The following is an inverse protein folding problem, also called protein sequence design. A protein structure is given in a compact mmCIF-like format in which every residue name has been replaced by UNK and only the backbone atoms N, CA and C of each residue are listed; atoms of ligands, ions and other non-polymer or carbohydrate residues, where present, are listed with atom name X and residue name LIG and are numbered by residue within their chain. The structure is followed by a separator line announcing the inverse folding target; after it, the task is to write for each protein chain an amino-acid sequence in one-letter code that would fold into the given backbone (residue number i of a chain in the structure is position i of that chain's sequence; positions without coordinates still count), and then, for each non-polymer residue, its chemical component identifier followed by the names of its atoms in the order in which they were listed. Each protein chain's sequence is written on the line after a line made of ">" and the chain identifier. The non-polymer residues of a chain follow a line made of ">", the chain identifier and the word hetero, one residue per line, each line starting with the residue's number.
data_IF_451607277860
#
_entry.id   IF_451607277860
#
_cell.length_a   1.000
_cell.length_b   1.000
_cell.length_c   1.000
_cell.angle_alpha   90.00
_cell.angle_beta   90.00
_cell.angle_gamma   90.00
#
_symmetry.space_group_name_H-M   'P 1'
#
loop_
_entity.id
_entity.type
_entity.pdbx_description
1 polymer ?
#
# COMPACT_ATOMS: atom_id res chain seq x y z
N UNK A 1 27.77 -29.07 5.87
CA UNK A 1 27.68 -28.17 4.37
C UNK A 1 26.31 -27.00 5.18
N UNK A 2 26.31 -25.72 5.36
CA UNK A 2 25.34 -25.25 5.79
C UNK A 2 24.46 -24.53 4.50
N UNK A 3 23.37 -24.56 4.32
CA UNK A 3 22.56 -24.02 3.16
C UNK A 3 22.58 -22.21 2.70
N UNK A 4 22.27 -22.13 1.68
CA UNK A 4 22.59 -20.11 1.31
C UNK A 4 21.68 -19.75 2.37
N UNK A 5 20.10 -19.58 2.67
CA UNK A 5 19.59 -19.41 3.59
C UNK A 5 20.49 -19.60 5.01
N UNK A 6 20.94 -20.63 5.64
CA UNK A 6 21.73 -20.50 7.18
C UNK A 6 22.79 -19.71 7.18
N UNK A 7 23.84 -19.39 5.89
CA UNK A 7 24.70 -18.43 5.82
C UNK A 7 24.25 -17.14 5.70
N UNK A 8 22.97 -16.21 5.19
CA UNK A 8 22.83 -15.63 5.44
C UNK A 8 21.95 -15.14 6.68
N UNK A 9 21.45 -16.46 7.48
CA UNK A 9 20.96 -16.14 8.73
C UNK A 9 22.26 -15.47 9.91
N UNK A 10 23.18 -16.08 9.40
CA UNK A 10 24.74 -15.79 10.29
C UNK A 10 24.94 -14.74 9.90
N UNK A 11 24.70 -14.29 9.06
CA UNK A 11 25.01 -13.09 8.18
C UNK A 11 24.19 -11.61 8.53
N UNK A 12 23.27 -12.16 9.12
CA UNK A 12 22.17 -11.08 10.17
C UNK A 12 22.48 -11.18 11.27
N UNK A 13 23.39 -11.98 11.81
CA UNK A 13 23.61 -11.23 13.92
C UNK A 13 24.58 -10.34 13.37
N UNK A 14 25.56 -10.06 12.39
CA UNK A 14 26.50 -9.07 12.40
C UNK A 14 25.61 -7.62 11.96
N UNK A 15 25.05 -8.29 10.39
CA UNK A 15 24.15 -6.74 9.81
C UNK A 15 23.20 -6.13 10.86
N UNK A 16 22.21 -6.86 11.39
CA UNK A 16 20.97 -6.50 11.98
C UNK A 16 21.08 -6.44 13.42
N UNK A 17 21.10 -5.00 13.72
CA UNK A 17 21.35 -4.31 15.18
C UNK A 17 20.46 -5.19 16.32
N UNK A 18 20.74 -4.63 17.48
CA UNK A 18 19.24 -5.67 18.71
C UNK A 18 18.15 -4.97 18.22
N UNK A 19 17.69 -3.94 17.32
CA UNK A 19 16.82 -3.52 17.74
C UNK A 19 15.41 -4.44 16.57
N UNK A 20 16.42 -4.89 15.49
CA UNK A 20 15.95 -5.24 14.09
C UNK A 20 15.62 -6.75 14.49
N UNK A 21 14.62 -7.06 13.76
CA UNK A 21 14.48 -8.62 13.53
C UNK A 21 15.21 -9.74 12.61
N UNK A 22 16.13 -10.36 12.81
CA UNK A 22 16.34 -11.37 12.61
C UNK A 22 15.43 -12.37 11.58
N UNK A 23 15.70 -12.96 10.74
CA UNK A 23 14.88 -13.79 10.21
C UNK A 23 14.81 -15.20 11.16
N UNK A 24 15.74 -15.57 11.41
CA UNK A 24 16.40 -17.12 12.59
C UNK A 24 15.20 -16.58 13.77
N UNK A 25 15.01 -15.34 14.07
CA UNK A 25 14.23 -15.33 15.37
C UNK A 25 12.98 -14.86 14.85
N UNK A 26 12.50 -14.85 13.59
CA UNK A 26 10.65 -15.23 13.33
C UNK A 26 9.83 -15.37 13.89
N UNK A 27 8.91 -15.14 14.48
CA UNK A 27 7.58 -15.41 15.40
C UNK A 27 6.81 -16.95 14.27
N UNK A 28 7.27 -16.74 12.99
CA UNK A 28 6.57 -17.72 12.30
C UNK A 28 5.92 -17.40 11.53
N UNK A 29 4.72 -18.39 10.57
CA UNK A 29 3.72 -18.36 10.22
C UNK A 29 2.41 -19.39 10.54
N UNK A 30 1.26 -18.66 10.26
CA UNK A 30 -0.09 -19.38 10.41
C UNK A 30 0.21 -20.86 10.79
N UNK A 31 0.58 -21.41 9.46
CA UNK A 31 0.84 -22.62 8.80
C UNK A 31 2.05 -23.07 8.81
N UNK A 32 2.48 -23.95 9.54
CA UNK A 32 4.03 -24.79 9.41
C UNK A 32 3.72 -25.28 8.02
N UNK A 33 5.72 -25.15 7.71
CA UNK A 33 5.76 -25.63 6.04
C UNK A 33 7.01 -25.20 6.39
N UNK A 34 8.27 -26.30 5.42
CA UNK A 34 9.04 -26.44 5.43
C UNK A 34 9.84 -25.33 4.65
N UNK A 35 11.16 -25.32 5.77
CA UNK A 35 11.89 -23.86 5.38
C UNK A 35 12.83 -23.89 3.72
N UNK A 36 12.62 -22.63 3.07
CA UNK A 36 13.33 -22.76 2.02
C UNK A 36 14.98 -23.31 2.13
N UNK A 37 15.83 -23.98 1.54
CA UNK A 37 17.54 -23.93 1.50
C UNK A 37 17.68 -22.51 1.07
N UNK A 38 17.17 -22.11 0.47
CA UNK A 38 18.11 -20.78 -0.42
C UNK A 38 17.80 -19.53 0.38
N UNK A 39 16.16 -19.22 0.40
CA UNK A 39 15.81 -17.84 0.91
C UNK A 39 15.64 -17.50 2.63
N UNK A 40 15.70 -16.90 3.17
CA UNK A 40 15.20 -16.26 4.60
C UNK A 40 14.01 -16.29 4.45
N UNK A 41 13.08 -16.66 5.77
CA UNK A 41 11.40 -16.45 5.73
C UNK A 41 11.27 -14.63 5.60
N UNK A 42 11.64 -13.91 5.41
CA UNK A 42 10.84 -12.47 5.13
C UNK A 42 11.75 -12.33 3.38
N UNK A 43 12.98 -13.40 3.14
CA UNK A 43 12.42 -13.23 1.36
C UNK A 43 11.58 -13.89 0.95
N UNK A 44 11.18 -14.84 1.59
CA UNK A 44 9.80 -15.65 0.81
C UNK A 44 8.53 -14.91 0.76
N UNK A 45 8.58 -14.12 2.00
CA UNK A 45 7.50 -13.20 2.01
C UNK A 45 7.32 -12.14 1.16
N UNK A 46 8.37 -11.35 0.88
CA UNK A 46 8.77 -10.43 0.07
C UNK A 46 7.82 -11.07 -1.61
N UNK A 47 8.79 -12.52 -2.02
CA UNK A 47 8.27 -12.83 -3.41
C UNK A 47 7.09 -13.43 -3.82
N UNK A 48 6.19 -14.31 -2.19
CA UNK A 48 5.07 -14.67 -2.57
C UNK A 48 3.95 -13.11 -2.81
N UNK A 49 4.76 -11.77 -2.14
CA UNK A 49 3.70 -10.99 -2.49
C UNK A 49 3.77 -10.52 -3.90
N UNK A 50 4.93 -10.29 -4.03
CA UNK A 50 5.62 -9.93 -6.14
C UNK A 50 4.39 -10.86 -6.73
N UNK A 51 4.57 -12.01 -6.37
CA UNK A 51 3.96 -12.95 -7.47
C UNK A 51 2.33 -13.32 -6.90
N UNK A 52 1.64 -12.28 -5.91
CA UNK A 52 0.75 -12.77 -6.11
C UNK A 52 -0.49 -12.11 -7.12
N UNK A 53 -1.28 -12.19 -7.06
CA UNK A 53 -2.63 -11.12 -8.19
C UNK A 53 -2.88 -10.16 -7.49
N UNK A 54 -2.93 -9.85 -6.65
CA UNK A 54 -3.04 -8.53 -6.06
C UNK A 54 -2.10 -7.11 -6.33
N UNK A 55 -0.87 -8.10 -6.19
CA UNK A 55 0.40 -6.96 -6.85
C UNK A 55 0.38 -6.51 -7.76
N UNK A 56 -0.15 -7.51 -8.83
CA UNK A 56 -0.37 -6.98 -10.47
C UNK A 56 -0.90 -6.34 -10.75
N UNK A 57 -1.79 -5.94 -9.91
CA UNK A 57 -3.28 -5.09 -10.51
C UNK A 57 -2.68 -3.85 -9.78
N UNK A 58 -1.84 -3.59 -8.80
CA UNK A 58 -1.93 -2.39 -8.54
C UNK A 58 -1.12 -1.54 -9.32
N UNK A 59 -0.57 -1.72 -10.88
CA UNK A 59 -0.27 -1.55 -12.07
C UNK A 59 -0.97 -0.38 -12.54
N UNK A 60 -2.47 -0.63 -12.28
CA UNK A 60 -3.88 -0.36 -13.19
C UNK A 60 -4.95 0.55 -11.81
N UNK A 61 -4.45 0.45 -10.60
CA UNK A 61 -5.04 1.36 -9.39
C UNK A 61 -4.18 3.05 -9.43
N UNK A 62 -4.88 3.46 -9.43
CA UNK A 62 -5.23 5.21 -9.18
C UNK A 62 -4.16 5.65 -7.74
N UNK A 63 -3.14 6.28 -7.70
CA UNK A 63 -2.69 6.77 -6.79
C UNK A 63 -3.21 8.29 -6.53
N UNK A 64 -3.41 9.36 -6.82
CA UNK A 64 -4.09 10.10 -6.52
C UNK A 64 -4.88 11.02 -7.59
N UNK A 65 -4.79 10.88 -8.78
CA UNK A 65 -5.75 11.39 -9.92
C UNK A 65 -6.48 10.45 -10.40
N UNK A 66 -7.49 10.71 -10.33
CA UNK A 66 -8.05 9.38 -11.16
C UNK A 66 -8.28 9.41 -12.74
N UNK A 67 -6.92 8.51 -13.42
CA UNK A 67 -6.96 7.85 -14.64
C UNK A 67 -6.37 9.44 -15.76
N UNK A 68 -5.46 9.78 -14.92
CA UNK A 68 -4.74 10.83 -15.32
C UNK A 68 -4.17 10.62 -17.19
N UNK A 69 -4.57 11.70 -17.85
CA UNK A 69 -4.12 11.60 -19.22
C UNK A 69 -2.90 11.56 -19.14
N UNK A 70 -1.73 10.61 -19.68
CA UNK A 70 0.25 10.96 -19.94
C UNK A 70 0.44 9.46 -19.38
N UNK A 71 1.33 9.34 -19.96
CA UNK A 71 2.41 8.46 -19.11
C UNK A 71 3.35 8.56 -17.83
N UNK A 72 3.62 9.80 -17.69
CA UNK A 72 4.40 9.87 -16.41
C UNK A 72 3.91 9.97 -15.17
N UNK A 73 2.39 10.13 -14.88
CA UNK A 73 1.59 9.69 -13.65
C UNK A 73 2.13 8.01 -12.75
N UNK A 74 1.86 8.33 -11.45
CA UNK A 74 2.59 7.29 -10.75
C UNK A 74 1.10 6.32 -10.60
N UNK A 75 1.45 5.06 -10.82
CA UNK A 75 0.60 4.10 -10.20
C UNK A 75 0.97 3.61 -8.89
N UNK A 76 0.02 2.78 -8.16
CA UNK A 76 0.05 2.58 -6.81
C UNK A 76 1.19 1.55 -7.51
N UNK A 77 1.14 0.33 -8.20
CA UNK A 77 2.57 -0.15 -8.27
C UNK A 77 3.84 0.68 -7.99
N UNK A 78 4.32 1.69 -9.09
CA UNK A 78 5.34 2.59 -8.79
C UNK A 78 5.50 3.29 -7.65
N UNK A 79 4.18 3.51 -7.02
CA UNK A 79 4.61 4.29 -5.79
C UNK A 79 5.16 2.98 -4.77
N UNK A 80 4.62 1.68 -4.67
CA UNK A 80 5.13 0.93 -4.07
C UNK A 80 6.49 -0.02 -4.03
N UNK A 81 7.03 0.55 -4.97
CA UNK A 81 8.37 0.23 -5.36
C UNK A 81 8.86 1.71 -5.19
N UNK A 82 8.86 2.60 -5.30
CA UNK A 82 9.18 3.65 -4.81
C UNK A 82 9.87 3.53 -3.18
N UNK A 83 8.22 3.33 -2.20
CA UNK A 83 8.66 3.12 -0.95
C UNK A 83 9.49 2.04 -0.26
N UNK A 84 9.67 1.10 -1.03
CA UNK A 84 10.58 -0.34 -1.10
C UNK A 84 11.67 0.12 -1.07
N UNK A 85 12.08 1.47 -1.75
CA UNK A 85 13.21 1.55 -1.98
C UNK A 85 13.63 2.48 -0.88
N UNK A 86 13.05 2.95 -0.59
CA UNK A 86 13.22 4.39 0.78
C UNK A 86 13.45 3.36 1.90
N UNK A 87 12.25 2.27 2.29
CA UNK A 87 12.14 1.49 3.44
C UNK A 87 13.32 0.99 3.58
N UNK A 88 13.91 0.23 2.33
CA UNK A 88 15.80 -0.37 2.22
C UNK A 88 16.41 0.15 2.40
N UNK A 89 16.40 1.29 2.19
CA UNK A 89 17.82 2.59 2.45
C UNK A 89 17.53 3.03 4.20
N UNK A 90 16.55 3.01 4.51
CA UNK A 90 16.57 3.35 5.78
C UNK A 90 16.79 2.31 6.45
N UNK A 91 16.10 1.59 6.59
CA UNK A 91 16.71 -0.22 7.38
C UNK A 91 17.67 -0.40 7.59
N UNK A 92 18.90 -0.34 6.24
CA UNK A 92 20.28 -0.90 6.25
C UNK A 92 20.92 0.26 6.76
N UNK A 93 20.92 1.83 6.70
CA UNK A 93 21.27 3.30 7.46
C UNK A 93 20.80 2.55 9.03
N UNK A 94 20.16 2.05 9.54
CA UNK A 94 19.42 1.77 11.43
C UNK A 94 20.06 0.72 11.55
N UNK A 95 20.48 -0.68 10.60
CA UNK A 95 20.87 -1.94 10.51
C UNK A 95 19.69 -2.88 11.33
N UNK A 96 18.72 -2.45 10.86
CA UNK A 96 17.00 -2.85 10.54
C UNK A 96 17.64 -4.33 9.64
N UNK A 97 16.51 -5.24 9.19
CA UNK A 97 15.79 -6.16 8.43
C UNK A 97 16.05 -5.20 7.63
N UNK A 98 16.64 -5.64 5.99
CA UNK A 98 16.31 -5.10 4.29
C UNK A 98 15.30 -5.53 4.21
N UNK A 99 15.24 -7.15 4.59
CA UNK A 99 14.16 -7.85 3.61
C UNK A 99 12.64 -8.02 4.25
N UNK A 100 12.52 -7.59 5.88
CA UNK A 100 11.44 -7.34 6.37
C UNK A 100 11.27 -6.13 5.83
N UNK A 101 11.90 -4.97 5.96
CA UNK A 101 11.25 -3.66 5.28
C UNK A 101 10.65 -4.09 4.07
N UNK A 102 11.15 -4.90 2.78
CA UNK A 102 11.03 -5.18 1.75
C UNK A 102 9.65 -5.51 1.27
N UNK A 103 9.42 -6.72 2.39
CA UNK A 103 8.13 -7.33 2.31
C UNK A 103 6.71 -6.96 2.93
N UNK A 104 7.01 -6.19 4.09
CA UNK A 104 6.30 -5.26 4.54
C UNK A 104 5.52 -3.85 3.49
N UNK A 105 6.89 -3.12 2.94
CA UNK A 105 6.76 -2.08 1.74
C UNK A 105 5.85 -2.36 0.58
N UNK A 106 6.45 -3.95 -0.51
CA UNK A 106 5.66 -4.79 -1.30
C UNK A 106 4.23 -5.16 -0.88
N UNK A 107 3.59 -5.03 0.68
CA UNK A 107 2.37 -5.74 0.87
C UNK A 107 1.55 -4.68 1.05
N UNK A 108 2.07 -3.38 1.81
CA UNK A 108 1.39 -2.17 1.97
C UNK A 108 -0.16 -1.80 1.53
N UNK A 109 0.24 -1.77 0.12
CA UNK A 109 -1.11 -1.52 -0.84
C UNK A 109 -1.78 -2.38 -1.08
N UNK A 110 -1.85 -3.51 -0.98
CA UNK A 110 -2.40 -4.82 -1.65
C UNK A 110 -4.05 -4.44 -1.69
N UNK A 111 -5.02 -3.76 -0.58
CA UNK A 111 -5.90 -4.15 -0.54
C UNK A 111 -6.42 -2.52 -0.78
N UNK A 112 -6.17 -1.83 -1.60
CA UNK A 112 -6.82 -0.49 -1.94
C UNK A 112 -7.76 -0.99 -3.21
N UNK A 113 -8.79 -0.32 -3.02
CA UNK A 113 -9.46 -0.14 -4.15
C UNK A 113 -9.64 0.66 -5.19
N UNK A 114 -10.24 -0.10 -6.40
CA UNK A 114 -10.29 0.97 -7.22
C UNK A 114 -10.54 2.52 -7.03
N UNK A 115 -10.37 3.26 -7.49
CA UNK A 115 -9.79 4.96 -7.83
C UNK A 115 -9.66 5.08 -6.30
N UNK A 116 -8.42 4.76 -5.70
CA UNK A 116 -7.71 5.47 -4.35
C UNK A 116 -8.79 5.50 -3.09
N UNK A 117 -8.32 6.68 -2.95
CA UNK A 117 -9.30 7.13 -1.49
C UNK A 117 -10.63 7.64 -1.82
N UNK A 118 -10.92 7.90 -2.84
CA UNK A 118 -12.28 7.61 -3.00
C UNK A 118 -13.21 6.51 -3.08
N UNK A 119 -12.32 5.51 -3.88
CA UNK A 119 -13.22 3.96 -4.30
C UNK A 119 -13.03 3.68 -2.30
N UNK A 120 -12.09 3.87 -1.69
CA UNK A 120 -12.40 3.62 -0.08
C UNK A 120 -13.41 4.61 0.98
N UNK A 121 -13.48 5.32 0.07
CA UNK A 121 -14.73 6.32 1.05
C UNK A 121 -15.98 5.41 0.78
N UNK A 122 -16.67 5.31 -0.64
CA UNK A 122 -17.53 5.03 -1.44
C UNK A 122 -17.51 3.45 -0.25
N UNK A 123 -16.63 2.40 -0.16
CA UNK A 123 -16.88 1.37 0.39
C UNK A 123 -17.10 1.48 1.46
N UNK A 124 -16.34 2.09 2.50
CA UNK A 124 -16.72 2.63 3.87
C UNK A 124 -18.33 3.11 4.13
N UNK A 125 -18.92 3.34 3.17
CA UNK A 125 -20.18 3.73 3.51
C UNK A 125 -21.18 3.00 2.79
N UNK A 126 -20.52 2.16 1.75
CA UNK A 126 -21.41 1.18 1.45
C UNK A 126 -21.62 -0.28 2.00
N UNK A 127 -20.78 -1.18 3.13
CA UNK A 127 -20.35 -1.79 3.41
C UNK A 127 -20.34 -1.65 5.01
N UNK A 128 -21.69 -1.78 5.22
CA UNK A 128 -22.17 -1.59 6.85
C UNK A 128 -20.83 -1.91 7.89
N UNK A 129 -20.09 -2.65 8.08
CA UNK A 129 -19.11 -3.06 9.22
C UNK A 129 -17.98 -1.88 8.67
N UNK A 130 -17.97 -1.55 7.79
CA UNK A 130 -17.26 -0.43 7.05
C UNK A 130 -15.86 -0.95 6.62
N UNK A 131 -14.71 -0.30 6.06
CA UNK A 131 -13.81 -0.62 5.11
C UNK A 131 -12.52 -0.09 5.34
N UNK A 132 -11.46 -0.34 5.58
CA UNK A 132 -10.08 0.35 5.35
C UNK A 132 -9.19 -0.71 4.51
N UNK A 133 -8.20 0.55 3.82
CA UNK A 133 -7.25 -0.63 3.07
C UNK A 133 -6.25 -1.28 3.93
N UNK A 134 -5.86 -0.44 4.86
CA UNK A 134 -4.71 -1.41 5.63
C UNK A 134 -5.09 -2.70 5.80
N UNK A 135 -6.79 -2.99 6.62
CA UNK A 135 -7.27 -4.21 7.18
C UNK A 135 -7.19 -4.90 6.05
N UNK A 136 -7.50 -4.59 5.00
CA UNK A 136 -8.36 -4.68 3.88
C UNK A 136 -6.48 -5.63 3.11
N UNK A 137 -5.71 -4.72 3.21
CA UNK A 137 -4.38 -5.19 2.86
C UNK A 137 -3.62 -6.80 3.57
N UNK A 138 -4.11 -6.56 4.98
CA UNK A 138 -3.42 -8.02 5.17
C UNK A 138 -4.89 -8.74 5.40
N UNK A 139 -6.28 -8.63 5.19
CA UNK A 139 -7.12 -9.59 4.69
C UNK A 139 -6.57 -10.13 3.02
N UNK A 140 -6.42 -9.71 2.33
CA UNK A 140 -5.72 -9.79 0.94
C UNK A 140 -4.80 -10.89 1.13
N UNK A 141 -3.72 -10.99 1.71
CA UNK A 141 -2.44 -11.91 1.85
C UNK A 141 -2.79 -12.89 2.91
N UNK A 142 -3.86 -12.64 3.82
CA UNK A 142 -4.48 -13.90 5.15
C UNK A 142 -5.61 -14.63 4.15
N UNK A 143 -6.47 -14.19 3.65
CA UNK A 143 -7.79 -14.91 3.48
C UNK A 143 -8.05 -15.20 1.78
N UNK A 144 -7.55 -13.82 0.54
CA UNK A 144 -8.28 -13.91 -0.96
C UNK A 144 -7.10 -14.71 -1.25
N UNK A 145 -5.63 -14.09 -1.38
CA UNK A 145 -4.30 -14.56 -2.46
C UNK A 145 -4.80 -16.39 -2.19
N UNK A 146 -4.69 -17.14 -3.34
CA UNK A 146 -4.36 -18.50 -3.60
C UNK A 146 -5.43 -19.18 -3.15
N UNK A 147 -6.50 -18.42 -4.13
CA UNK A 147 -7.78 -19.11 -3.88
C UNK A 147 -8.48 -19.68 -2.31
N UNK A 148 -8.45 -18.12 -1.49
CA UNK A 148 -8.94 -18.12 -0.35
C UNK A 148 -7.98 -18.80 0.76
N UNK A 149 -6.82 -19.33 0.50
CA UNK A 149 -5.72 -19.73 1.35
C UNK A 149 -4.73 -18.91 2.03
N UNK A 150 -4.59 -17.55 1.47
CA UNK A 150 -3.95 -16.74 1.59
C UNK A 150 -1.97 -17.00 1.61
N UNK A 151 -1.34 -15.92 1.80
CA UNK A 151 0.17 -16.46 1.12
C UNK A 151 0.67 -16.64 2.31
N UNK A 152 -0.14 -16.58 3.20
CA UNK A 152 1.08 -17.78 4.95
C UNK A 152 2.19 -17.04 5.24
N UNK A 153 1.86 -15.20 4.99
CA UNK A 153 3.39 -14.47 5.40
C UNK A 153 3.90 -14.56 7.29
N UNK A 154 4.89 -14.64 7.37
CA UNK A 154 5.63 -13.89 8.66
C UNK A 154 4.23 -13.20 9.75
N UNK A 155 4.55 -13.71 10.78
CA UNK A 155 3.72 -12.80 11.72
C UNK A 155 3.98 -10.94 11.36
N UNK A 156 5.46 -10.35 11.36
CA UNK A 156 6.05 -9.23 11.57
C UNK A 156 5.89 -8.68 10.09
N UNK A 157 5.43 -9.60 9.26
CA UNK A 157 5.19 -8.77 8.03
C UNK A 157 3.88 -8.77 7.98
N UNK A 158 3.11 -9.61 8.90
CA UNK A 158 1.62 -9.17 8.34
C UNK A 158 0.93 -8.19 9.32
N UNK A 159 1.40 -8.16 10.75
CA UNK A 159 1.41 -6.99 11.37
C UNK A 159 2.05 -5.46 10.65
N UNK A 160 3.19 -5.48 10.17
CA UNK A 160 3.88 -4.75 9.53
C UNK A 160 2.82 -3.71 8.23
N UNK A 161 2.27 -4.80 7.54
CA UNK A 161 1.08 -4.34 6.46
C UNK A 161 0.05 -3.81 7.33
N UNK A 162 -0.41 -4.15 8.45
CA UNK A 162 -1.16 -3.78 9.15
C UNK A 162 -0.90 -1.99 9.28
N UNK A 163 0.08 -2.32 10.10
CA UNK A 163 0.41 -1.09 11.13
C UNK A 163 1.05 0.03 10.01
N UNK A 164 0.80 -0.13 8.50
CA UNK A 164 0.93 1.06 7.82
C UNK A 164 0.78 2.34 7.82
N UNK A 165 -0.60 2.70 8.25
CA UNK A 165 -1.52 3.60 8.46
C UNK A 165 -1.36 4.37 9.41
N UNK A 166 -1.69 3.06 10.44
CA UNK A 166 -1.79 3.65 12.57
C UNK A 166 -0.85 2.94 13.34
N UNK A 167 -0.29 2.25 13.14
CA UNK A 167 0.85 1.56 14.23
C UNK A 167 0.29 0.36 14.45
N UNK A 168 0.58 0.12 15.00
CA UNK A 168 0.25 -1.79 16.02
C UNK A 168 1.54 -1.58 17.30
N UNK A 169 0.73 -1.83 18.30
CA UNK A 169 1.36 -2.36 19.22
C UNK A 169 2.39 -3.43 19.41
N UNK A 170 2.41 -4.50 18.25
CA UNK A 170 3.41 -5.49 18.43
C UNK A 170 4.22 -5.10 17.04
N UNK A 171 4.25 -3.82 16.56
CA UNK A 171 4.80 -3.46 15.08
C UNK A 171 6.64 -3.36 15.76
N UNK A 172 7.24 -3.88 14.66
CA UNK A 172 8.96 -3.83 14.78
C UNK A 172 9.11 -2.51 14.03
N UNK A 173 10.32 -2.31 14.02
CA UNK A 173 11.03 -1.47 13.87
C UNK A 173 10.85 -1.07 12.53
N UNK A 174 10.80 -2.12 11.61
CA UNK A 174 10.88 -2.12 10.12
C UNK A 174 9.67 -1.97 9.61
N UNK A 175 8.57 -2.17 10.68
CA UNK A 175 7.50 -1.36 10.34
C UNK A 175 7.00 0.20 10.31
N UNK A 176 7.48 0.24 11.31
CA UNK A 176 8.29 1.93 11.88
C UNK A 176 8.75 2.49 10.03
N UNK A 177 9.46 2.01 10.19
CA UNK A 177 10.33 2.50 8.86
C UNK A 177 9.27 2.69 7.77
N UNK A 178 8.73 1.21 7.23
CA UNK A 178 7.62 1.31 5.83
C UNK A 178 6.92 2.80 6.15
N UNK A 179 6.28 2.74 7.64
CA UNK A 179 5.15 3.71 7.67
C UNK A 179 5.88 5.01 7.20
N UNK A 180 6.49 5.49 7.60
CA UNK A 180 7.75 6.45 7.85
C UNK A 180 8.06 6.94 6.18
N UNK A 181 8.79 5.98 5.54
CA UNK A 181 8.67 5.91 4.05
C UNK A 181 7.60 5.72 3.32
N UNK A 182 6.56 5.72 3.51
CA UNK A 182 5.21 5.70 2.53
C UNK A 182 4.97 6.96 2.91
N UNK A 183 4.95 7.90 4.07
CA UNK A 183 4.75 9.25 4.45
C UNK A 183 5.43 10.00 3.27
N UNK A 184 6.83 9.45 3.25
CA UNK A 184 7.88 10.82 3.25
C UNK A 184 7.79 10.74 1.31
N UNK A 185 7.01 8.94 0.75
CA UNK A 185 7.23 8.81 -0.32
C UNK A 185 5.61 9.48 -0.74
N UNK A 186 4.58 9.38 -0.44
CA UNK A 186 2.85 10.19 -0.65
C UNK A 186 3.03 11.67 -0.88
N UNK A 187 3.34 12.63 0.21
CA UNK A 187 3.76 13.66 -0.06
C UNK A 187 4.82 14.04 -0.90
N UNK A 188 5.62 13.60 -1.44
CA UNK A 188 6.45 14.21 -2.62
C UNK A 188 6.10 13.81 -3.77
N UNK A 189 5.51 12.91 -3.94
CA UNK A 189 4.74 12.33 -5.21
C UNK A 189 3.61 12.96 -5.70
N UNK A 190 2.76 13.11 -4.71
CA UNK A 190 1.49 14.20 -5.02
C UNK A 190 1.79 15.20 -4.60
N UNK A 191 2.79 15.70 -4.20
CA UNK A 191 3.07 17.54 -4.89
C UNK A 191 3.63 17.26 -6.42
N UNK A 192 4.48 16.41 -6.69
CA UNK A 192 5.28 16.24 -7.82
C UNK A 192 3.99 15.90 -8.85
N UNK A 193 3.30 15.22 -9.03
CA UNK A 193 1.69 14.30 -9.81
C UNK A 193 1.12 15.68 -9.65
N UNK A 194 0.84 16.91 -8.83
CA UNK A 194 0.21 18.02 -8.58
C UNK A 194 0.87 19.14 -9.47
N UNK A 195 1.64 19.35 -9.46
CA UNK A 195 2.36 20.07 -10.20
C UNK A 195 2.55 19.62 -11.55
N UNK A 196 2.59 18.29 -11.82
CA UNK A 196 2.23 18.47 -13.38
C UNK A 196 1.25 18.44 -14.23
N UNK A 197 0.19 18.09 -13.58
CA UNK A 197 -1.40 18.51 -13.56
C UNK A 197 -1.21 20.12 -13.62
N UNK A 198 -0.51 21.06 -13.31
CA UNK A 198 -0.99 22.18 -12.76
C UNK A 198 -1.57 22.24 -12.13
N UNK A 199 -2.27 21.90 -11.06
CA UNK A 199 -2.69 21.99 -10.07
C UNK A 199 -1.86 22.85 -8.90
N UNK A 200 -0.75 22.67 -8.73
CA UNK A 200 0.04 23.35 -7.63
C UNK A 200 1.13 24.01 -8.80
N UNK A 201 1.53 25.13 -8.38
CA UNK A 201 2.92 26.10 -8.82
C UNK A 201 3.60 26.00 -7.97
N UNK A 202 5.19 25.70 -8.45
CA UNK A 202 6.37 26.17 -7.39
C UNK A 202 6.85 26.96 -6.64
N UNK A 203 6.17 28.27 -7.10
CA UNK A 203 5.81 29.58 -6.10
C UNK A 203 5.02 29.45 -4.95
N UNK A 204 4.15 28.51 -5.38
CA UNK A 204 2.92 28.69 -4.27
C UNK A 204 3.14 27.83 -2.97
N UNK A 205 4.50 26.87 -2.75
CA UNK A 205 4.97 26.28 -1.78
C UNK A 205 5.50 27.02 -0.65
N UNK A 206 5.10 26.80 0.71
CA UNK A 206 5.25 27.49 1.50
C UNK A 206 6.71 27.52 2.24
N UNK A 207 7.09 28.38 2.87
CA UNK A 207 8.09 29.08 2.67
C UNK A 207 9.55 28.04 3.23
N UNK A 208 8.60 27.48 4.34
CA UNK A 208 9.31 26.49 5.51
C UNK A 208 10.02 25.39 4.63
N UNK A 209 8.71 24.92 3.74
CA UNK A 209 9.35 23.31 2.92
C UNK A 209 10.28 24.14 2.03
N UNK A 210 10.26 25.22 1.57
CA UNK A 210 11.50 25.69 0.63
C UNK A 210 12.85 25.34 1.07
N UNK A 211 12.81 26.35 2.51
CA UNK A 211 14.15 26.47 3.39
C UNK A 211 14.54 25.31 3.59
N UNK A 212 14.13 24.22 3.93
CA UNK A 212 13.97 23.08 5.06
C UNK A 212 13.91 21.92 3.86
N UNK A 213 13.52 21.42 3.12
CA UNK A 213 13.42 20.76 2.19
C UNK A 213 13.81 20.90 0.77
N UNK A 214 13.60 21.71 0.51
CA UNK A 214 14.05 22.48 -1.08
C UNK A 214 12.75 22.24 -2.26
N UNK A 215 13.16 22.56 -3.29
CA UNK A 215 12.08 22.93 -4.38
C UNK A 215 12.16 21.34 -4.98
N UNK A 216 13.25 20.77 -5.36
CA UNK A 216 13.46 19.68 -6.10
C UNK A 216 12.68 18.51 -5.41
N UNK A 217 12.08 17.38 -6.05
CA UNK A 217 11.58 16.30 -5.79
C UNK A 217 12.55 15.50 -5.25
N UNK A 218 13.46 15.02 -5.39
CA UNK A 218 14.92 14.34 -5.03
C UNK A 218 15.61 15.43 -3.83
N UNK A 219 15.53 16.06 -3.88
CA UNK A 219 16.09 16.76 -2.75
C UNK A 219 15.16 16.61 -1.43
N UNK A 220 13.85 16.96 -1.65
CA UNK A 220 13.04 16.70 -0.40
C UNK A 220 13.15 15.47 0.50
N UNK A 221 13.12 14.49 -0.40
CA UNK A 221 13.07 12.81 -0.36
C UNK A 221 14.30 12.81 0.83
N UNK A 222 15.49 12.97 0.27
CA UNK A 222 16.38 12.93 0.89
C UNK A 222 16.84 14.06 2.13
N UNK A 223 16.25 15.20 2.21
CA UNK A 223 16.36 16.12 3.92
C UNK A 223 15.59 14.97 4.62
N UNK A 224 13.94 14.71 4.08
CA UNK A 224 13.84 13.59 5.09
C UNK A 224 14.22 12.48 5.32
N UNK A 225 14.59 11.48 4.01
CA UNK A 225 15.48 10.59 4.92
C UNK A 225 16.31 10.53 5.47
N UNK A 226 16.85 11.60 5.46
CA UNK A 226 18.55 11.94 6.26
C UNK A 226 18.18 12.23 7.97
N UNK A 227 17.16 13.12 7.56
CA UNK A 227 16.25 13.33 9.31
C UNK A 227 16.35 12.00 9.70
N UNK A 228 15.13 11.25 9.12
CA UNK A 228 15.02 10.12 10.15
C UNK A 228 15.83 9.33 10.27
N UNK A 229 17.21 9.24 9.48
CA UNK A 229 18.42 8.30 9.70
C UNK A 229 19.21 8.47 10.76
N UNK A 230 18.91 10.39 11.17
CA UNK A 230 19.77 10.68 12.01
C UNK A 230 19.02 11.02 13.62
N UNK A 231 18.29 11.08 13.52
CA UNK A 231 17.33 11.08 14.35
C UNK A 231 16.85 9.89 15.29
N UNK A 232 16.91 8.84 14.20
CA UNK A 232 16.74 7.66 14.60
C UNK A 232 17.21 7.17 15.60
N UNK A 233 17.46 6.33 16.67
CA UNK A 233 18.47 6.12 18.10
C UNK A 233 17.94 4.68 18.52
N UNK A 234 19.30 3.41 18.78
CA UNK A 234 18.45 2.36 19.15
C UNK A 234 16.98 2.32 19.92
N UNK A 235 16.50 1.81 19.12
CA UNK A 235 14.81 1.38 19.77
C UNK A 235 14.14 2.26 19.18
N UNK A 236 14.52 3.57 19.02
CA UNK A 236 13.03 4.57 18.46
C UNK A 236 13.53 4.88 17.16
N UNK A 237 12.64 4.77 16.22
CA UNK A 237 12.51 5.37 14.68
C UNK A 237 11.59 6.72 14.64
N UNK A 238 11.73 7.57 14.03
CA UNK A 238 10.97 9.09 13.36
C UNK A 238 11.71 9.96 13.35
N UNK A 239 11.03 10.89 13.48
CA UNK A 239 11.95 12.29 12.72
C UNK A 239 11.84 13.28 14.14
N UNK A 240 12.61 14.53 13.79
CA UNK A 240 13.00 15.20 14.67
C UNK A 240 12.08 16.14 14.84
N UNK A 241 11.75 17.12 15.94
CA UNK A 241 10.15 17.73 16.23
C UNK A 241 10.76 18.79 15.57
N UNK A 242 11.47 19.45 15.23
CA UNK A 242 11.92 20.90 14.15
C UNK A 242 11.68 20.26 12.73
N UNK A 243 11.55 18.94 12.11
CA UNK A 243 11.12 18.38 11.41
C UNK A 243 9.74 17.63 11.12
N UNK A 244 8.93 17.67 12.44
CA UNK A 244 7.80 17.46 12.52
C UNK A 244 7.03 18.75 12.36
N UNK A 245 7.12 20.05 12.43
CA UNK A 245 6.61 21.08 11.55
C UNK A 245 6.27 21.61 10.52
N UNK A 246 7.31 20.63 9.86
CA UNK A 246 8.17 20.94 8.44
C UNK A 246 6.41 20.25 7.32
N UNK A 247 6.50 18.89 8.31
CA UNK A 247 5.97 17.75 8.01
C UNK A 247 4.55 18.22 7.73
N UNK A 248 3.89 18.41 8.95
CA UNK A 248 2.37 19.07 9.58
C UNK A 248 2.05 20.25 8.44
N UNK A 249 3.32 20.84 8.10
CA UNK A 249 2.73 22.01 7.34
C UNK A 249 2.82 21.63 5.74
N UNK A 250 3.16 20.50 5.36
CA UNK A 250 3.65 20.21 4.08
C UNK A 250 2.53 19.13 3.77
N UNK A 251 2.12 18.67 4.94
CA UNK A 251 0.88 17.40 4.95
C UNK A 251 -0.75 18.21 4.61
N UNK A 252 -0.88 19.95 5.53
CA UNK A 252 -1.98 20.91 5.61
C UNK A 252 -1.64 20.90 4.12
N UNK A 253 -0.74 21.36 3.50
CA UNK A 253 -0.82 22.19 2.15
C UNK A 253 -0.99 21.36 1.13
N UNK A 254 -0.69 20.00 1.37
CA UNK A 254 -1.42 18.93 -0.05
C UNK A 254 -3.03 18.61 0.68
N UNK A 255 -3.53 18.56 1.41
CA UNK A 255 -4.66 18.60 1.73
C UNK A 255 -5.70 19.68 1.40
N UNK A 256 -5.22 20.84 1.48
CA UNK A 256 -5.85 21.84 1.30
C UNK A 256 -5.83 22.09 -0.66
N UNK A 257 -4.80 22.00 -0.89
CA UNK A 257 -4.41 22.30 -2.41
C UNK A 257 -4.37 20.96 -3.34
N UNK A 258 -4.54 20.20 -3.02
CA UNK A 258 -4.71 18.75 -3.90
C UNK A 258 -5.72 18.00 -3.65
N UNK A 259 -6.05 17.32 -2.08
CA UNK A 259 -7.17 16.55 -1.87
C UNK A 259 -8.55 17.04 -1.46
N UNK A 260 -8.34 18.52 -1.48
CA UNK A 260 -10.03 19.27 -1.79
C UNK A 260 -9.99 20.32 -2.94
N UNK A 261 -8.79 19.96 -3.90
CA UNK A 261 -9.17 20.67 -5.37
C UNK A 261 -10.40 20.30 -6.17
N UNK A 262 -11.55 21.17 -6.25
CA UNK A 262 -12.57 20.93 -6.85
C UNK A 262 -12.44 20.06 -8.23
N UNK A 263 -11.27 20.75 -9.28
CA UNK A 263 -10.82 20.30 -10.01
C UNK A 263 -10.74 19.00 -10.42
N UNK A 264 -9.79 18.37 -9.53
CA UNK A 264 -9.19 16.92 -9.03
C UNK A 264 -10.27 16.55 -8.58
N UNK A 265 -10.97 16.65 -7.90
CA UNK A 265 -12.36 15.78 -7.49
C UNK A 265 -13.66 15.82 -8.11
N UNK A 266 -13.68 16.92 -9.10
CA UNK A 266 -14.75 16.48 -9.94
C UNK A 266 -15.39 15.23 -10.10
N UNK A 267 -14.13 14.35 -10.80
CA UNK A 267 -15.33 12.74 -10.86
C UNK A 267 -15.05 12.06 -10.26
N UNK A 268 -14.47 12.27 -8.74
CA UNK A 268 -14.96 11.69 -7.76
C UNK A 268 -16.73 11.14 -7.21
N UNK A 269 -17.33 12.52 -7.16
CA UNK A 269 -18.55 11.84 -6.78
C UNK A 269 -19.50 10.87 -7.93
N UNK A 270 -18.12 10.34 -8.91
CA UNK A 270 -18.83 9.45 -9.93
C UNK A 270 -18.77 7.73 -9.12
N UNK A 271 -17.10 8.02 -8.46
CA UNK A 271 -17.16 6.46 -8.23
C UNK A 271 -18.04 6.42 -7.19
N UNK A 272 -18.78 6.59 -6.48
CA UNK A 272 -19.34 6.13 -5.01
C UNK A 272 -20.37 5.17 -6.27
N UNK A 273 -21.55 5.79 -6.96
CA UNK A 273 -22.14 5.47 -7.84
C UNK A 273 -21.76 4.39 -8.82
N UNK A 274 -20.59 4.14 -9.61
CA UNK A 274 -19.91 2.94 -10.23
C UNK A 274 -19.65 1.97 -9.21
N UNK A 275 -19.53 1.77 -7.96
CA UNK A 275 -18.85 1.07 -7.23
C UNK A 275 -19.88 0.46 -6.32
N UNK A 276 -21.11 1.53 -5.91
CA UNK A 276 -22.48 1.31 -5.07
C UNK A 276 -23.26 0.31 -6.35
N UNK A 277 -23.47 0.54 -7.57
CA UNK A 277 -24.11 -0.23 -8.37
C UNK A 277 -23.76 -1.52 -8.57
N UNK A 278 -22.06 -1.72 -8.87
CA UNK A 278 -21.40 -3.11 -8.84
C UNK A 278 -21.69 -3.76 -7.93
N UNK A 279 -21.29 -3.15 -6.52
CA UNK A 279 -21.61 -4.00 -5.12
C UNK A 279 -23.16 -4.59 -4.97
N UNK A 280 -24.18 -3.66 -5.35
CA UNK A 280 -25.72 -3.93 -5.35
C UNK A 280 -25.78 -5.20 -5.69
N UNK A 281 -25.18 -5.14 -7.14
CA UNK A 281 -25.47 -5.97 -8.25
C UNK A 281 -24.81 -7.74 -7.77
N UNK A 282 -23.88 -7.50 -7.44
CA UNK A 282 -22.70 -8.83 -7.08
C UNK A 282 -23.98 -9.31 -5.74
N UNK A 283 -24.30 -8.29 -4.75
CA UNK A 283 -25.52 -9.07 -3.23
C UNK A 283 -26.94 -9.66 -4.13
N UNK A 284 -27.19 -9.02 -5.33
CA UNK A 284 -28.38 -9.33 -5.72
C UNK A 284 -28.47 -10.73 -6.65
N UNK A 285 -27.63 -10.78 -6.96
CA UNK A 285 -27.13 -11.82 -8.01
C UNK A 285 -25.61 -12.36 -7.30
N UNK A 286 -25.66 -13.06 -6.28
CA UNK A 286 -24.45 -13.74 -6.13
C UNK A 286 -23.67 -14.85 -6.89
N UNK A 287 -24.73 -15.84 -7.40
CA UNK A 287 -23.98 -16.70 -8.53
C UNK A 287 -23.10 -16.13 -9.47
N UNK A 288 -23.01 -14.79 -10.07
CA UNK A 288 -22.26 -14.05 -10.71
C UNK A 288 -20.61 -13.61 -10.21
N UNK A 289 -20.15 -14.13 -8.84
CA UNK A 289 -19.49 -14.08 -8.37
C UNK A 289 -18.71 -14.62 -9.10
N UNK A 290 -17.37 -14.52 -9.56
CA UNK A 290 -16.20 -15.63 -9.37
C UNK A 290 -16.17 -16.84 -8.20
N UNK A 291 -15.58 -17.81 -8.65
CA UNK A 291 -15.51 -19.31 -8.42
C UNK A 291 -14.67 -18.72 -7.25
N UNK A 292 -13.65 -18.29 -7.05
CA UNK A 292 -12.70 -17.98 -6.02
C UNK A 292 -13.01 -17.17 -5.01
N UNK A 293 -14.03 -16.35 -5.01
CA UNK A 293 -14.99 -16.24 -3.74
C UNK A 293 -16.00 -16.53 -3.46
N UNK A 294 -16.39 -18.05 -4.14
CA UNK A 294 -17.30 -18.87 -3.32
C UNK A 294 -16.98 -19.13 -1.86
N UNK A 295 -15.88 -19.83 -2.03
CA UNK A 295 -15.67 -20.13 -0.66
C UNK A 295 -15.26 -19.15 0.50
N UNK A 296 -14.92 -17.86 0.06
CA UNK A 296 -15.00 -16.80 0.75
C UNK A 296 -16.15 -16.49 1.27
N UNK A 297 -17.03 -16.70 0.27
CA UNK A 297 -18.75 -16.11 0.72
C UNK A 297 -19.50 -17.42 1.57
N UNK A 298 -19.29 -18.49 1.56
CA UNK A 298 -19.41 -20.03 2.63
C UNK A 298 -19.15 -18.91 3.83
N UNK A 299 -17.65 -19.07 3.89
CA UNK A 299 -17.26 -18.40 5.31
C UNK A 299 -17.15 -17.57 5.80
N UNK A 300 -17.52 -16.36 5.09
CA UNK A 300 -17.52 -14.90 5.75
C UNK A 300 -18.68 -14.20 4.99
N UNK A 301 -19.57 -14.68 4.58
CA UNK A 301 -20.88 -14.29 4.36
C UNK A 301 -20.68 -13.41 2.88
N UNK A 302 -21.62 -13.31 2.20
CA UNK A 302 -21.85 -12.22 0.77
C UNK A 302 -21.47 -10.95 0.72
N UNK A 303 -21.80 -9.99 1.43
CA UNK A 303 -21.17 -8.62 1.34
C UNK A 303 -19.71 -8.87 1.78
N UNK A 304 -18.97 -9.49 2.40
CA UNK A 304 -17.89 -8.97 2.69
C UNK A 304 -17.51 -9.98 1.60
N UNK A 305 -17.99 -10.84 1.16
CA UNK A 305 -16.91 -11.33 -0.37
C UNK A 305 -17.26 -10.03 -1.63
N UNK A 306 -17.94 -9.78 -1.37
CA UNK A 306 -18.82 -8.82 -2.34
C UNK A 306 -17.85 -7.84 -2.41
N UNK A 307 -17.45 -7.61 -1.21
CA UNK A 307 -16.52 -6.29 -0.79
C UNK A 307 -15.32 -6.90 -1.28
N UNK A 308 -14.59 -7.70 -0.79
CA UNK A 308 -13.33 -8.43 -1.28
C UNK A 308 -13.06 -8.49 -2.91
N UNK A 309 -14.40 -9.19 -3.80
CA UNK A 309 -14.24 -9.02 -5.12
C UNK A 309 -14.24 -7.35 -5.60
N UNK A 310 -15.02 -6.52 -5.14
CA UNK A 310 -15.33 -4.90 -5.44
C UNK A 310 -13.71 -4.16 -5.03
N UNK A 311 -13.42 -4.19 -4.00
CA UNK A 311 -12.43 -3.97 -3.73
C UNK A 311 -10.95 -4.52 -4.61
N UNK A 312 -11.26 -5.56 -4.31
CA UNK A 312 -9.89 -6.20 -5.39
C UNK A 312 -9.35 -5.53 -6.97
N UNK A 313 -10.57 -5.44 -7.66
CA UNK A 313 -10.67 -4.49 -8.85
C UNK A 313 -9.85 -3.46 -9.19
N UNK A 314 -9.21 -3.17 -10.56
CA UNK A 314 -8.58 -2.76 -10.88
C UNK A 314 -9.56 -1.11 -11.66
N UNK A 315 -9.02 0.18 -11.35
CA UNK A 315 -9.98 1.66 -12.10
C UNK A 315 -10.92 0.92 -13.73
N UNK A 316 -9.88 0.64 -14.33
CA UNK A 316 -10.82 0.05 -16.17
C UNK A 316 -11.32 -0.99 -15.50
N UNK A 317 -11.26 -1.95 -14.65
CA UNK A 317 -11.98 -3.27 -14.63
C UNK A 317 -13.25 -3.00 -13.94
N UNK A 318 -13.30 -2.06 -13.31
CA UNK A 318 -14.41 -1.48 -12.50
C UNK A 318 -15.37 -0.45 -13.39
N UNK A 319 -14.78 0.51 -14.15
CA UNK A 319 -15.45 0.75 -15.12
C UNK A 319 -16.08 -0.23 -16.24
N UNK A 320 -15.00 -1.07 -16.41
CA UNK A 320 -15.69 -2.47 -17.57
C UNK A 320 -17.18 -3.21 -16.87
N UNK A 321 -16.80 -2.78 -15.65
CA UNK A 321 -18.06 -3.77 -14.90
C UNK A 321 -19.16 -3.03 -14.88
N UNK A 322 -18.99 -2.10 -14.61
CA UNK A 322 -19.95 -1.05 -14.51
C UNK A 322 -21.11 -1.00 -15.91
N UNK A 323 -20.11 -0.71 -17.13
CA UNK A 323 -20.54 -0.82 -18.07
C UNK A 323 -21.29 -2.16 -18.65
N UNK A 324 -20.96 -3.24 -18.39
CA UNK A 324 -21.37 -4.43 -18.95
C UNK A 324 -22.57 -4.74 -18.26
N UNK A 325 -22.32 -4.17 -16.88
CA UNK A 325 -24.08 -4.64 -15.65
C UNK A 325 -25.13 -3.30 -16.26
N UNK A 326 -24.94 -2.18 -16.41
CA UNK A 326 -26.00 -1.11 -16.95
C UNK A 326 -25.73 -0.02 -17.52
N UNK A 327 -24.87 -0.60 -18.62
CA UNK A 327 -24.83 0.14 -19.64
C UNK A 327 -25.27 -1.07 -21.05
N UNK A 328 -26.56 -0.55 -22.03
CA UNK A 328 -26.84 -1.39 -23.00
C UNK A 328 -25.97 -1.33 -24.11
N UNK A 329 -25.38 -2.49 -24.58
CA UNK A 329 -24.82 -2.95 -25.89
C UNK A 329 -25.40 -2.38 -27.05
N UNK A 330 -25.07 -2.01 -28.16
CA UNK A 330 -25.65 -1.80 -29.20
C UNK A 330 -25.53 -3.31 -29.89
N UNK A 331 -26.99 -3.56 -30.51
CA UNK A 331 -27.47 -4.84 -30.87
C UNK A 331 -26.28 -5.05 -32.08
N UNK A 332 -25.65 -6.34 -32.11
CA UNK A 332 -24.61 -6.53 -33.18
C UNK A 332 -24.86 -8.06 -33.80
N UNK A 333 -25.79 -7.80 -35.19
CA UNK A 333 -25.74 -9.43 -35.61
C UNK A 333 -24.16 -9.64 -36.35
N UNK A 334 -23.69 -10.41 -35.92
CA UNK A 334 -22.49 -11.27 -36.89
C UNK A 334 -22.92 -11.85 -37.67
#
# INVERSE_FOLDING_TARGET
>A
MTCPRQEREELEKILVGDFGVRAADSYGRRRAEEEDPVRTCFQRDADRITHSKAFRRLKHKTQVFLQPEGDHYRTRLTHTLEVTRLARTVGRALRLNEDLCEAIALGHDLGHTPFGHAGERALNEIYGPGFRHYEQSLRVVDCIEKDGRGLNLCQETRIGILAHTKGHPEESREAVVVRLCDHVAYLNHDLDDAMRAGIVAEFELPEIIVKRLGTRNSRRINSLVDNIIRTSSAGNVGISDDMQEVWDVFHEFLYDRVYHNPVAKGEEAKVENILRGIWEHYCRYPEKLPDDFRGIMERDGLERAVTDYVSGMTDDYAIYQYGEIFIPMAWSVK
#
